data_IF_526647753951
#
_entry.id   IF_526647753951
#
_cell.length_a   1.000
_cell.length_b   1.000
_cell.length_c   1.000
_cell.angle_alpha   90.00
_cell.angle_beta   90.00
_cell.angle_gamma   90.00
#
_symmetry.space_group_name_H-M   'P 1'
#
loop_
_entity.id
_entity.type
_entity.pdbx_description
1 polymer ?
#
# COMPACT_ATOMS: atom_id res chain seq x y z
N UNK A 1 -10.42 11.33 6.91
CA UNK A 1 -8.91 11.89 6.64
C UNK A 1 -8.70 11.49 5.29
N UNK A 2 -7.08 11.50 4.90
CA UNK A 2 -6.79 11.43 3.85
C UNK A 2 -6.16 9.82 3.57
N UNK A 3 -5.42 9.70 5.06
CA UNK A 3 -5.17 8.44 4.97
C UNK A 3 -6.57 7.16 4.60
N UNK A 4 -7.50 7.48 4.98
CA UNK A 4 -9.05 7.00 4.75
C UNK A 4 -9.41 6.94 3.61
N UNK A 5 -8.97 8.29 2.87
CA UNK A 5 -10.06 8.11 1.40
C UNK A 5 -8.67 7.33 1.04
N UNK A 6 -7.42 7.16 0.66
CA UNK A 6 -6.78 6.46 0.47
C UNK A 6 -6.96 4.79 -0.02
N UNK A 7 -7.16 4.59 1.95
CA UNK A 7 -7.70 2.83 1.81
C UNK A 7 -9.14 2.84 0.97
N UNK A 8 -9.86 3.61 1.08
CA UNK A 8 -11.26 3.37 0.17
C UNK A 8 -11.38 3.68 -0.91
N UNK A 9 -10.43 4.21 -1.73
CA UNK A 9 -10.17 4.04 -2.72
C UNK A 9 -8.92 2.68 -3.29
N UNK A 10 -8.56 2.32 -2.39
CA UNK A 10 -7.73 1.01 -2.91
C UNK A 10 -8.35 -0.39 -2.67
N UNK A 11 -9.48 -0.22 -1.54
CA UNK A 11 -10.46 -1.08 -1.47
C UNK A 11 -11.36 -1.25 -2.88
N UNK A 12 -12.26 -0.12 -3.01
CA UNK A 12 -13.47 0.17 -3.21
C UNK A 12 -13.15 0.43 -5.21
N UNK A 13 -11.60 1.09 -5.02
CA UNK A 13 -11.77 1.15 -6.64
C UNK A 13 -10.59 0.67 -7.33
N UNK A 14 -9.46 -0.05 -6.48
CA UNK A 14 -8.69 -0.96 -6.80
C UNK A 14 -9.22 -2.46 -7.11
N UNK A 15 -10.03 -2.79 -5.82
CA UNK A 15 -9.99 -3.75 -5.26
C UNK A 15 -9.14 -4.61 -4.82
N UNK A 16 -8.52 -3.87 -4.01
CA UNK A 16 -7.47 -4.77 -3.59
C UNK A 16 -7.56 -4.26 -1.72
N UNK A 17 -6.68 -5.45 -1.55
CA UNK A 17 -6.66 -5.66 0.06
C UNK A 17 -4.84 -4.82 0.10
N UNK A 18 -4.68 -4.99 1.82
CA UNK A 18 -4.00 -4.95 2.19
C UNK A 18 -4.18 -4.42 3.70
N UNK A 19 -3.21 -3.71 4.33
CA UNK A 19 -2.52 -3.82 5.59
C UNK A 19 -2.38 -2.54 6.29
N UNK A 20 -2.78 -2.06 7.17
CA UNK A 20 -2.41 -0.93 8.03
C UNK A 20 -1.26 -1.15 9.14
N UNK A 21 -0.48 -0.55 9.16
CA UNK A 21 1.11 -0.41 9.49
C UNK A 21 1.10 0.73 10.88
N UNK A 22 1.07 0.62 12.21
CA UNK A 22 1.41 1.87 13.14
C UNK A 22 2.72 1.69 12.61
N UNK A 23 3.59 3.36 12.70
CA UNK A 23 4.87 3.42 12.51
C UNK A 23 4.99 4.81 13.37
N UNK A 24 6.15 5.19 13.50
CA UNK A 24 6.64 6.43 14.53
C UNK A 24 7.83 7.07 13.34
N UNK A 25 8.06 7.76 13.61
CA UNK A 25 8.53 8.70 13.03
C UNK A 25 9.87 8.76 13.75
N UNK A 26 11.03 8.38 13.04
CA UNK A 26 12.25 8.39 13.89
C UNK A 26 12.61 10.46 14.54
N UNK A 27 12.59 10.84 13.64
CA UNK A 27 13.12 12.41 14.07
C UNK A 27 12.15 12.89 15.49
N UNK A 28 10.78 12.74 15.02
CA UNK A 28 10.25 13.24 16.45
C UNK A 28 9.14 12.34 17.01
N UNK A 29 9.26 10.76 16.48
CA UNK A 29 8.31 10.35 17.14
C UNK A 29 7.02 10.62 17.13
N UNK A 30 6.62 10.76 16.02
CA UNK A 30 5.66 11.59 15.52
C UNK A 30 4.57 9.80 15.21
N UNK A 31 3.35 9.78 15.49
CA UNK A 31 2.67 8.60 15.46
C UNK A 31 1.65 8.44 13.99
N UNK A 32 2.26 7.95 13.14
CA UNK A 32 1.31 7.45 11.61
C UNK A 32 0.26 6.47 10.94
N UNK A 33 0.47 6.41 10.45
CA UNK A 33 0.07 4.93 10.03
C UNK A 33 -0.07 4.79 8.58
N UNK A 34 1.14 3.83 7.79
CA UNK A 34 1.57 3.12 7.13
C UNK A 34 0.53 2.09 5.95
N UNK A 35 0.19 2.52 5.28
CA UNK A 35 -0.80 1.83 4.28
C UNK A 35 0.10 0.49 3.23
N UNK A 36 0.20 -0.24 3.28
CA UNK A 36 0.82 -1.67 2.59
C UNK A 36 -0.37 -1.91 1.64
N UNK A 37 0.18 -2.31 0.76
CA UNK A 37 -1.06 -2.83 -0.51
C UNK A 37 0.25 -3.40 -1.37
N UNK A 38 -0.46 -4.46 -2.23
CA UNK A 38 0.20 -4.87 -3.69
C UNK A 38 -0.85 -4.90 -4.70
N UNK A 39 -0.08 -4.44 -5.79
CA UNK A 39 -0.38 -3.51 -7.01
C UNK A 39 0.13 -4.51 -8.07
N UNK A 40 -0.22 -4.70 -9.44
CA UNK A 40 0.49 -5.07 -10.79
C UNK A 40 1.09 -3.36 -11.25
N UNK A 41 1.65 -3.44 -11.88
CA UNK A 41 2.24 -2.51 -12.57
C UNK A 41 1.24 -1.17 -13.53
N UNK A 42 0.54 -1.94 -13.21
CA UNK A 42 -0.78 -0.59 -14.24
C UNK A 42 -1.49 -0.04 -13.10
N UNK A 43 -2.25 -1.11 -11.65
CA UNK A 43 -2.78 -0.35 -10.72
C UNK A 43 -1.58 0.49 -10.09
N UNK A 44 -0.21 0.23 -10.38
CA UNK A 44 0.69 1.38 -9.38
C UNK A 44 0.53 2.45 -10.18
N UNK A 45 0.39 2.69 -11.42
CA UNK A 45 0.29 4.02 -12.02
C UNK A 45 -0.90 4.60 -11.50
N UNK A 46 -1.86 4.14 -11.80
CA UNK A 46 -3.18 4.91 -11.32
C UNK A 46 -3.16 4.99 -10.23
N UNK A 47 -2.54 4.12 -8.74
CA UNK A 47 -2.46 4.48 -7.37
C UNK A 47 -1.73 5.34 -7.14
N UNK A 48 -0.57 5.89 -7.63
CA UNK A 48 -0.04 7.03 -7.94
C UNK A 48 -0.69 8.16 -7.76
N UNK A 49 -1.01 8.18 -9.09
CA UNK A 49 -2.33 9.31 -9.32
C UNK A 49 -3.56 9.96 -8.50
N UNK A 50 -3.57 8.77 -8.23
CA UNK A 50 -4.61 9.22 -7.44
C UNK A 50 -4.47 9.51 -5.55
N UNK A 51 -3.19 8.58 -5.47
CA UNK A 51 -2.61 9.33 -4.04
C UNK A 51 -2.55 11.17 -4.23
N UNK A 52 -1.94 11.46 -5.44
CA UNK A 52 -1.19 12.92 -5.27
C UNK A 52 -2.56 13.44 -5.78
N UNK A 53 -3.65 13.13 -6.08
CA UNK A 53 -5.08 13.70 -5.83
C UNK A 53 -5.30 13.76 -4.51
N UNK A 54 -5.16 13.18 -3.70
CA UNK A 54 -6.06 13.02 -2.32
C UNK A 54 -5.05 13.82 -1.29
N UNK A 55 -3.52 13.15 -1.64
CA UNK A 55 -2.59 14.31 -0.54
C UNK A 55 -1.38 14.51 -1.43
N UNK A 56 -1.52 15.44 -1.85
CA UNK A 56 -0.21 15.73 -2.53
C UNK A 56 1.34 15.54 -1.91
N UNK A 57 0.88 15.56 -0.64
CA UNK A 57 2.57 15.29 0.18
C UNK A 57 2.46 13.99 0.77
N UNK A 58 1.46 13.36 0.77
CA UNK A 58 2.10 11.70 1.11
C UNK A 58 3.51 11.55 0.49
N UNK A 59 3.75 10.38 1.05
CA UNK A 59 4.99 10.19 0.76
C UNK A 59 4.53 8.62 0.64
N UNK A 60 5.23 8.04 -0.74
CA UNK A 60 5.24 6.65 -1.31
C UNK A 60 6.39 6.31 -1.38
N UNK A 61 6.55 4.85 -1.11
CA UNK A 61 7.75 3.69 -1.57
C UNK A 61 7.15 2.19 -2.21
N UNK A 62 7.91 2.49 -3.14
CA UNK A 62 7.50 1.29 -4.31
C UNK A 62 8.82 -0.22 -4.13
N UNK A 63 8.07 -1.01 -3.92
CA UNK A 63 9.31 -2.08 -3.74
C UNK A 63 8.79 -3.22 -4.66
N UNK A 64 9.54 -3.80 -5.40
CA UNK A 64 9.55 -4.74 -5.78
C UNK A 64 9.73 -6.16 -5.46
N UNK A 65 8.25 -7.00 -5.60
CA UNK A 65 8.01 -8.29 -4.85
C UNK A 65 8.53 -9.56 -5.67
N UNK A 66 9.33 -9.78 -5.33
CA UNK A 66 9.85 -11.41 -6.64
C UNK A 66 9.53 -12.28 -6.12
N UNK A 67 9.15 -12.77 -4.51
CA UNK A 67 8.44 -13.87 -3.87
C UNK A 67 7.57 -13.71 -2.68
N UNK A 68 6.55 -14.12 -3.21
CA UNK A 68 5.25 -13.57 -2.30
C UNK A 68 4.66 -15.25 -1.68
N UNK A 69 4.97 -15.62 -0.58
CA UNK A 69 4.41 -16.57 0.08
C UNK A 69 3.38 -16.53 0.69
N UNK A 70 2.45 -17.64 0.98
CA UNK A 70 1.58 -17.63 2.09
C UNK A 70 -0.05 -17.94 1.24
N UNK A 71 -0.84 -17.84 1.47
CA UNK A 71 -2.23 -18.28 0.99
C UNK A 71 -2.23 -17.67 -0.02
N UNK A 72 -3.04 -18.30 -0.78
CA UNK A 72 -3.31 -17.82 -2.45
C UNK A 72 -1.95 -17.50 -2.94
N UNK A 73 -0.76 -18.17 -2.84
CA UNK A 73 0.19 -17.54 -3.31
C UNK A 73 1.50 -18.76 -4.16
N UNK A 74 1.89 -19.25 -4.48
CA UNK A 74 2.74 -20.48 -4.70
C UNK A 74 3.89 -20.66 -3.59
N UNK A 75 3.79 -21.78 -2.81
CA UNK A 75 4.69 -21.71 -1.78
C UNK A 75 6.07 -22.30 -2.60
N UNK A 76 6.96 -22.18 -1.91
CA UNK A 76 8.79 -22.82 -2.53
C UNK A 76 8.67 -24.14 -2.10
N UNK A 77 8.02 -24.72 -1.38
CA UNK A 77 7.67 -25.79 -0.77
C UNK A 77 6.84 -26.64 -1.23
N UNK A 78 5.86 -26.30 -2.23
CA UNK A 78 4.58 -26.88 -2.28
C UNK A 78 4.34 -27.11 -3.53
N UNK A 79 5.55 -26.84 -4.61
CA UNK A 79 5.65 -27.63 -6.32
C UNK A 79 5.22 -28.35 -6.72
#
# INVERSE_FOLDING_TARGET
DKAEEIRMYVLNDLHRGGSILPIQGMYNRAEKEMIMTMVNRRQMVTLQQAIYKIDPNAFVTIFDANQILGKGFKRLDAE
#
